data_IF_342001249610
#
_entry.id   IF_342001249610
#
_cell.length_a   1.000
_cell.length_b   1.000
_cell.length_c   1.000
_cell.angle_alpha   90.00
_cell.angle_beta   90.00
_cell.angle_gamma   90.00
#
_symmetry.space_group_name_H-M   'P 1'
#
loop_
_entity.id
_entity.type
_entity.pdbx_description
1 polymer ?
#
# COMPACT_ATOMS: atom_id res chain seq x y z
N UNK A 1 -48.59 -33.70 41.92
CA UNK A 1 -50.04 -33.61 43.23
C UNK A 1 -49.73 -34.42 44.08
N UNK A 2 -49.20 -35.66 43.91
CA UNK A 2 -49.10 -36.92 45.34
C UNK A 2 -48.21 -36.52 46.69
N UNK A 3 -47.15 -36.23 46.05
CA UNK A 3 -45.88 -35.11 47.08
C UNK A 3 -46.74 -34.61 48.02
N UNK A 4 -47.53 -33.40 47.14
CA UNK A 4 -47.96 -32.45 48.46
C UNK A 4 -49.42 -32.81 48.93
N UNK A 5 -50.15 -33.36 48.14
CA UNK A 5 -51.27 -34.08 49.35
C UNK A 5 -50.40 -34.66 50.23
N UNK A 6 -49.52 -35.94 50.27
CA UNK A 6 -48.57 -36.55 51.39
C UNK A 6 -47.99 -35.74 53.10
N UNK A 7 -47.47 -34.14 52.16
CA UNK A 7 -46.94 -33.26 53.19
C UNK A 7 -48.16 -32.52 53.96
N UNK A 8 -49.41 -32.28 52.98
CA UNK A 8 -50.78 -31.50 53.86
C UNK A 8 -51.34 -32.80 54.88
N UNK A 9 -51.12 -33.94 54.48
CA UNK A 9 -51.95 -34.84 55.20
C UNK A 9 -51.15 -34.98 56.50
N UNK A 10 -49.56 -35.15 55.99
CA UNK A 10 -48.44 -35.12 57.21
C UNK A 10 -48.92 -33.96 58.34
N UNK A 11 -48.92 -33.01 57.59
CA UNK A 11 -48.88 -32.04 58.79
C UNK A 11 -50.02 -31.61 59.60
N UNK A 12 -51.17 -31.91 58.94
CA UNK A 12 -52.52 -32.00 59.82
C UNK A 12 -52.58 -33.29 60.73
N UNK A 13 -51.84 -34.53 60.50
CA UNK A 13 -51.89 -35.31 61.96
C UNK A 13 -50.75 -34.92 63.00
N UNK A 14 -49.81 -34.23 62.63
CA UNK A 14 -48.71 -34.04 63.58
C UNK A 14 -49.85 -32.98 64.22
N UNK A 15 -50.13 -31.74 63.31
CA UNK A 15 -50.80 -30.96 64.20
C UNK A 15 -51.67 -31.03 64.96
N UNK A 16 -52.67 -32.15 64.48
CA UNK A 16 -53.84 -32.33 65.49
C UNK A 16 -53.08 -33.28 66.73
N UNK A 17 -52.05 -33.93 66.64
CA UNK A 17 -51.42 -34.48 67.75
C UNK A 17 -50.37 -33.27 68.94
N UNK A 18 -50.17 -32.22 68.25
CA UNK A 18 -49.57 -31.25 69.10
C UNK A 18 -50.40 -30.04 69.89
N UNK A 19 -52.10 -29.89 69.07
CA UNK A 19 -52.60 -29.61 69.53
C UNK A 19 -52.96 -30.28 70.98
N UNK A 20 -53.44 -31.75 70.92
CA UNK A 20 -53.62 -32.79 71.77
C UNK A 20 -52.92 -32.59 72.97
N UNK A 21 -51.61 -32.26 72.65
CA UNK A 21 -50.29 -32.34 73.18
C UNK A 21 -50.65 -31.23 74.39
N UNK A 22 -50.78 -30.42 74.18
CA UNK A 22 -50.85 -28.64 74.31
C UNK A 22 -52.38 -29.01 75.03
N UNK A 23 -53.41 -29.39 74.43
CA UNK A 23 -54.45 -29.49 75.77
C UNK A 23 -54.24 -30.47 77.17
N UNK A 24 -53.34 -31.09 77.27
CA UNK A 24 -53.11 -32.33 78.28
C UNK A 24 -52.39 -31.41 79.39
N UNK A 25 -51.25 -30.96 78.76
CA UNK A 25 -49.98 -30.10 79.59
C UNK A 25 -49.29 -29.07 79.26
N UNK A 26 -49.83 -27.89 79.63
CA UNK A 26 -49.53 -26.28 79.04
C UNK A 26 -48.10 -26.07 79.09
N UNK A 27 -47.55 -27.02 80.12
CA UNK A 27 -45.98 -26.64 80.11
C UNK A 27 -45.77 -24.82 80.71
N UNK A 28 -45.15 -24.87 81.56
CA UNK A 28 -44.83 -23.62 82.63
C UNK A 28 -43.95 -23.17 81.96
N UNK A 29 -43.09 -22.08 81.80
CA UNK A 29 -41.60 -21.44 82.02
C UNK A 29 -41.58 -19.97 82.12
N UNK A 30 -41.00 -19.98 83.76
CA UNK A 30 -40.65 -18.70 84.02
C UNK A 30 -39.05 -18.59 83.54
N UNK A 31 -38.54 -17.16 82.93
CA UNK A 31 -37.88 -16.52 83.03
C UNK A 31 -37.63 -15.47 83.38
N UNK A 32 -36.92 -15.28 84.66
CA UNK A 32 -36.49 -14.27 85.63
C UNK A 32 -34.93 -13.69 85.26
N UNK A 33 -35.51 -12.49 84.83
CA UNK A 33 -33.73 -11.53 84.96
C UNK A 33 -33.74 -10.46 85.86
N UNK A 34 -32.97 -10.22 86.50
CA UNK A 34 -33.33 -9.20 88.04
C UNK A 34 -34.46 -9.23 88.33
N UNK A 35 -35.29 -8.40 88.25
CA UNK A 35 -36.71 -7.42 88.74
C UNK A 35 -37.69 -8.09 87.43
N UNK A 36 -37.46 -8.38 86.36
CA UNK A 36 -38.46 -8.71 85.58
C UNK A 36 -38.50 -10.55 85.14
N UNK A 37 -39.81 -10.58 85.53
CA UNK A 37 -40.06 -12.25 85.41
C UNK A 37 -41.64 -12.40 84.26
N UNK A 38 -40.83 -13.36 83.63
CA UNK A 38 -42.06 -13.24 82.43
C UNK A 38 -42.46 -14.51 82.36
N UNK A 39 -43.72 -14.54 82.73
CA UNK A 39 -44.43 -15.71 82.90
C UNK A 39 -44.90 -16.14 81.17
N UNK A 40 -44.77 -17.86 80.94
CA UNK A 40 -45.34 -18.27 79.65
C UNK A 40 -45.31 -19.72 79.65
N UNK A 41 -46.60 -19.85 78.52
CA UNK A 41 -46.26 -21.13 78.07
C UNK A 41 -45.54 -21.91 77.53
N UNK A 42 -45.17 -22.94 77.53
CA UNK A 42 -43.65 -23.83 76.93
C UNK A 42 -43.75 -23.96 75.06
N UNK A 43 -45.16 -23.64 74.89
CA UNK A 43 -45.52 -23.60 73.46
C UNK A 43 -45.49 -22.51 72.54
N UNK A 44 -45.86 -21.33 73.93
CA UNK A 44 -45.84 -20.11 73.48
C UNK A 44 -44.31 -19.41 72.75
N UNK A 45 -43.22 -19.95 74.04
CA UNK A 45 -41.81 -20.30 73.49
C UNK A 45 -41.26 -20.46 72.92
N UNK A 46 -41.29 -21.84 72.59
CA UNK A 46 -41.21 -22.55 71.15
C UNK A 46 -41.76 -21.92 70.09
N UNK A 47 -42.91 -21.49 69.87
CA UNK A 47 -44.00 -21.18 68.80
C UNK A 47 -42.89 -19.47 68.41
N UNK A 48 -42.54 -18.56 69.44
CA UNK A 48 -41.87 -17.79 69.04
C UNK A 48 -40.35 -18.15 68.64
N UNK A 49 -39.93 -18.87 69.29
CA UNK A 49 -38.43 -18.95 68.78
C UNK A 49 -38.62 -19.74 67.38
N UNK A 50 -39.24 -20.65 67.08
CA UNK A 50 -39.78 -21.12 65.45
C UNK A 50 -39.39 -20.12 64.79
N UNK A 51 -41.04 -18.79 65.12
CA UNK A 51 -40.97 -17.66 63.98
C UNK A 51 -39.86 -16.85 64.01
N UNK A 52 -39.31 -16.40 65.73
CA UNK A 52 -38.01 -15.98 65.08
C UNK A 52 -37.18 -16.54 64.17
N UNK A 53 -36.51 -17.90 64.18
CA UNK A 53 -35.49 -18.59 63.38
C UNK A 53 -35.83 -18.32 61.72
N UNK A 54 -37.61 -18.52 62.13
CA UNK A 54 -37.90 -18.41 60.15
C UNK A 54 -37.51 -17.11 59.83
N UNK A 55 -37.58 -16.15 60.41
CA UNK A 55 -37.67 -14.77 60.21
C UNK A 55 -36.09 -14.09 59.93
N UNK A 56 -35.13 -14.92 60.83
CA UNK A 56 -33.86 -14.83 60.80
C UNK A 56 -33.56 -15.65 59.43
N UNK A 57 -34.07 -16.53 59.02
CA UNK A 57 -33.66 -17.19 58.18
C UNK A 57 -34.20 -16.87 56.38
N UNK A 58 -35.28 -15.97 56.85
CA UNK A 58 -35.84 -15.63 55.56
C UNK A 58 -35.07 -14.33 55.51
N UNK A 59 -34.58 -13.27 56.32
CA UNK A 59 -33.46 -12.26 56.70
C UNK A 59 -32.45 -12.56 55.64
N UNK A 60 -31.77 -14.14 56.00
CA UNK A 60 -30.51 -13.91 55.55
C UNK A 60 -30.66 -14.82 54.19
N UNK A 61 -31.45 -15.32 53.23
CA UNK A 61 -31.93 -15.49 52.54
C UNK A 61 -32.57 -14.38 51.29
N UNK A 62 -33.23 -12.96 52.35
CA UNK A 62 -32.89 -12.22 51.71
C UNK A 62 -31.87 -10.83 51.26
N UNK A 63 -31.21 -10.89 52.59
CA UNK A 63 -29.60 -10.07 52.51
C UNK A 63 -28.79 -10.91 51.47
N UNK A 64 -28.74 -12.21 51.13
CA UNK A 64 -27.89 -13.10 50.15
C UNK A 64 -28.42 -12.79 48.80
N UNK A 65 -29.83 -12.67 48.52
CA UNK A 65 -30.73 -12.34 47.60
C UNK A 65 -29.69 -10.81 46.94
N UNK A 66 -30.14 -9.89 47.81
CA UNK A 66 -29.57 -8.57 47.63
C UNK A 66 -28.00 -8.15 47.00
N UNK A 67 -26.65 -9.09 48.44
CA UNK A 67 -25.63 -8.85 48.15
C UNK A 67 -25.78 -9.28 46.60
N UNK A 68 -26.26 -10.50 45.89
CA UNK A 68 -25.94 -11.26 44.42
C UNK A 68 -26.10 -9.98 43.84
N UNK A 69 -27.52 -9.39 43.70
CA UNK A 69 -28.54 -8.68 42.28
C UNK A 69 -27.20 -7.88 42.02
N UNK A 70 -26.55 -6.71 42.90
CA UNK A 70 -24.88 -6.19 41.66
C UNK A 70 -24.14 -6.75 41.55
N UNK A 71 -23.78 -8.08 41.72
CA UNK A 71 -22.70 -8.56 40.60
C UNK A 71 -23.05 -9.46 39.52
N UNK A 72 -24.48 -9.80 39.67
CA UNK A 72 -25.02 -9.69 38.47
C UNK A 72 -25.81 -8.75 37.17
N UNK A 73 -26.07 -8.04 38.30
CA UNK A 73 -26.39 -6.29 37.25
C UNK A 73 -25.05 -5.56 36.60
N UNK A 74 -23.89 -5.71 37.48
CA UNK A 74 -22.66 -5.23 36.99
C UNK A 74 -22.13 -6.24 35.60
N UNK A 75 -22.33 -7.56 35.74
CA UNK A 75 -22.29 -8.34 34.92
C UNK A 75 -23.55 -8.20 33.25
N UNK A 76 -24.23 -8.41 33.80
CA UNK A 76 -25.14 -7.83 32.64
C UNK A 76 -24.75 -6.28 31.78
N UNK A 77 -24.59 -5.67 32.80
CA UNK A 77 -24.13 -3.98 32.08
C UNK A 77 -23.15 -4.04 31.27
N UNK A 78 -22.23 -5.09 31.97
CA UNK A 78 -20.52 -4.62 31.31
C UNK A 78 -20.94 -5.87 30.08
N UNK A 79 -21.69 -6.66 29.93
CA UNK A 79 -21.80 -7.79 28.61
C UNK A 79 -22.94 -7.09 27.82
N UNK A 80 -23.60 -6.33 28.25
CA UNK A 80 -24.74 -4.94 27.01
C UNK A 80 -23.18 -3.94 26.43
N UNK A 81 -22.33 -3.11 27.50
CA UNK A 81 -21.68 -2.39 26.90
C UNK A 81 -20.72 -3.05 26.03
N UNK A 82 -19.98 -4.15 26.37
CA UNK A 82 -19.01 -4.98 25.39
C UNK A 82 -19.93 -5.38 24.04
N UNK A 83 -20.85 -5.85 23.98
CA UNK A 83 -22.10 -5.99 22.57
C UNK A 83 -21.98 -4.67 21.89
N UNK A 84 -22.22 -3.49 22.96
CA UNK A 84 -22.18 -2.02 22.17
C UNK A 84 -20.86 -1.44 21.73
N UNK A 85 -20.15 -1.64 22.22
CA UNK A 85 -18.92 -1.68 21.90
C UNK A 85 -18.25 -2.17 20.60
N UNK A 86 -18.65 -3.28 20.43
CA UNK A 86 -17.99 -3.94 19.25
C UNK A 86 -18.79 -4.03 18.51
N UNK A 87 -20.21 -3.62 18.65
CA UNK A 87 -21.19 -3.12 17.32
C UNK A 87 -20.75 -2.33 16.71
N UNK A 88 -20.06 -0.88 18.06
CA UNK A 88 -19.55 0.36 17.36
C UNK A 88 -17.99 0.26 16.51
N UNK A 89 -17.52 -0.92 17.01
CA UNK A 89 -16.29 -1.11 16.12
C UNK A 89 -16.39 -1.79 14.89
N UNK A 90 -17.55 -2.78 14.79
CA UNK A 90 -17.48 -3.03 13.64
C UNK A 90 -18.21 -1.92 12.63
N UNK A 91 -18.82 -1.04 12.58
CA UNK A 91 -19.53 0.19 12.28
C UNK A 91 -18.69 1.15 11.71
N UNK A 92 -17.74 1.14 12.74
CA UNK A 92 -16.34 2.25 12.75
C UNK A 92 -15.11 1.35 11.47
N UNK A 93 -14.61 -0.09 11.58
CA UNK A 93 -14.47 -0.68 10.44
C UNK A 93 -15.47 -0.75 9.07
N UNK A 94 -16.53 -0.66 9.36
CA UNK A 94 -17.40 -0.64 7.70
C UNK A 94 -17.00 0.72 7.22
N UNK A 95 -17.48 2.17 8.40
CA UNK A 95 -17.00 3.66 8.05
C UNK A 95 -15.78 3.37 7.14
N UNK A 96 -14.58 2.61 7.79
CA UNK A 96 -13.38 2.90 7.03
C UNK A 96 -13.36 2.02 5.84
N UNK A 97 -13.24 1.45 5.81
CA UNK A 97 -13.79 0.29 4.32
C UNK A 97 -14.82 1.33 3.20
N UNK A 98 -15.62 1.76 3.66
CA UNK A 98 -16.20 3.13 2.59
C UNK A 98 -15.89 4.13 2.57
N UNK A 99 -14.49 4.41 3.32
CA UNK A 99 -14.32 5.66 3.06
C UNK A 99 -14.81 6.93 3.41
N UNK A 100 -15.44 6.85 4.91
CA UNK A 100 -16.41 7.76 5.49
C UNK A 100 -15.30 8.20 6.84
N UNK A 101 -14.27 8.68 6.51
CA UNK A 101 -13.42 8.85 7.78
C UNK A 101 -13.33 8.95 9.19
N UNK A 102 -13.98 10.05 8.56
CA UNK A 102 -14.62 10.48 9.92
C UNK A 102 -15.64 10.55 10.77
N UNK A 103 -16.54 9.48 10.38
CA UNK A 103 -17.56 8.22 11.40
C UNK A 103 -16.89 7.14 11.61
N UNK A 104 -15.49 6.48 10.75
CA UNK A 104 -14.76 5.72 11.63
C UNK A 104 -13.83 6.24 12.17
N UNK A 105 -13.00 7.47 12.79
CA UNK A 105 -12.83 7.99 13.82
C UNK A 105 -13.49 7.86 15.04
N UNK A 106 -14.65 8.93 14.38
CA UNK A 106 -15.47 9.16 15.81
C UNK A 106 -16.25 7.61 16.47
N UNK A 107 -16.45 7.13 15.63
CA UNK A 107 -17.04 5.52 15.94
C UNK A 107 -15.69 4.46 16.90
N UNK A 108 -14.67 4.34 16.14
CA UNK A 108 -13.51 3.59 16.82
C UNK A 108 -12.98 4.21 18.01
N UNK A 109 -13.01 5.89 17.93
CA UNK A 109 -13.00 7.04 19.60
C UNK A 109 -13.69 6.39 20.63
N UNK A 110 -14.89 6.15 20.48
CA UNK A 110 -15.78 6.04 21.31
C UNK A 110 -16.02 4.25 22.15
N UNK A 111 -15.35 3.79 21.26
CA UNK A 111 -15.20 1.75 21.72
C UNK A 111 -13.55 1.66 22.66
N UNK A 112 -12.87 2.72 22.40
CA UNK A 112 -11.18 2.59 22.92
C UNK A 112 -11.52 2.14 24.22
N UNK A 113 -12.38 2.74 25.32
CA UNK A 113 -12.12 2.49 27.03
C UNK A 113 -13.13 1.66 27.02
N UNK A 114 -13.67 0.43 26.20
CA UNK A 114 -14.93 -0.44 26.78
C UNK A 114 -14.72 -1.77 25.80
N UNK A 115 -14.37 -3.15 26.37
CA UNK A 115 -13.94 -4.18 26.38
C UNK A 115 -12.47 -4.14 25.48
N UNK A 116 -12.61 -5.66 25.37
CA UNK A 116 -10.86 -5.91 24.77
C UNK A 116 -10.99 -5.42 23.02
N UNK A 117 -9.82 -4.43 23.69
CA UNK A 117 -9.20 -3.77 21.90
C UNK A 117 -8.83 -4.99 21.20
N UNK A 118 -9.53 -5.22 19.81
CA UNK A 118 -8.75 -6.10 19.20
C UNK A 118 -7.25 -4.96 18.60
N UNK A 119 -6.38 -5.85 17.99
CA UNK A 119 -5.14 -5.09 17.33
C UNK A 119 -5.54 -4.40 16.45
N UNK A 120 -6.26 -4.12 15.53
CA UNK A 120 -6.75 -3.65 14.77
C UNK A 120 -7.19 -1.89 14.60
N UNK A 121 -7.70 -1.83 16.02
CA UNK A 121 -8.59 -0.90 16.64
C UNK A 121 -7.98 0.37 16.55
N UNK A 122 -6.26 0.10 17.10
CA UNK A 122 -5.84 1.91 17.14
C UNK A 122 -4.95 1.67 15.99
N UNK A 123 -4.75 0.89 15.06
CA UNK A 123 -4.55 0.82 13.51
C UNK A 123 -5.55 1.67 12.93
N UNK A 124 -6.99 1.13 12.29
CA UNK A 124 -7.92 2.00 12.20
C UNK A 124 -8.00 2.98 12.44
N UNK A 125 -8.31 3.56 13.84
CA UNK A 125 -8.23 4.87 14.57
C UNK A 125 -7.39 6.02 14.32
N UNK A 126 -5.84 5.65 14.18
CA UNK A 126 -5.12 5.96 13.81
C UNK A 126 -5.11 6.60 12.05
N UNK A 127 -5.14 5.50 11.20
CA UNK A 127 -5.23 5.60 9.79
C UNK A 127 -7.04 6.34 9.75
N UNK A 128 -7.57 6.70 10.18
CA UNK A 128 -9.29 7.46 10.08
C UNK A 128 -8.68 8.70 10.48
N UNK A 129 -7.99 8.74 11.44
CA UNK A 129 -7.28 10.13 11.99
C UNK A 129 -6.59 11.10 10.89
N UNK A 130 -5.65 10.22 10.15
CA UNK A 130 -4.88 10.74 9.22
C UNK A 130 -5.90 11.20 7.95
N UNK A 131 -5.98 10.22 7.60
CA UNK A 131 -7.33 11.04 6.74
C UNK A 131 -8.14 12.01 6.38
N UNK A 132 -8.31 12.28 7.88
CA UNK A 132 -9.00 13.50 8.56
C UNK A 132 -8.35 14.53 8.64
N UNK A 133 -7.08 14.07 8.41
CA UNK A 133 -6.15 15.56 9.02
C UNK A 133 -5.85 15.57 9.92
N UNK A 134 -5.57 14.97 10.58
CA UNK A 134 -5.49 15.09 12.26
C UNK A 134 -4.29 14.40 12.62
N UNK A 135 -2.90 14.53 11.96
CA UNK A 135 -1.80 13.83 12.00
C UNK A 135 -1.28 13.73 13.25
N UNK A 136 -1.65 14.79 14.43
CA UNK A 136 -1.43 14.66 15.65
C UNK A 136 -1.99 13.73 16.66
N UNK A 137 -3.16 13.23 16.29
CA UNK A 137 -4.35 12.48 16.42
C UNK A 137 -3.82 10.89 16.46
N UNK A 138 -3.08 11.16 14.79
CA UNK A 138 -3.45 9.75 14.69
C UNK A 138 -1.52 9.28 15.11
N UNK A 139 -0.75 10.05 15.47
CA UNK A 139 0.13 9.73 16.26
C UNK A 139 0.33 9.60 17.76
N UNK A 140 -0.45 10.43 18.44
CA UNK A 140 -1.05 10.24 19.82
C UNK A 140 -1.86 8.65 20.18
N UNK A 141 -2.44 8.30 19.20
CA UNK A 141 -3.08 7.02 19.25
C UNK A 141 -1.75 5.83 19.13
N UNK A 142 -1.17 5.98 17.97
CA UNK A 142 -0.09 4.72 18.09
C UNK A 142 0.79 5.51 19.68
N UNK A 143 1.03 6.26 20.30
CA UNK A 143 2.31 6.01 21.25
C UNK A 143 1.58 5.60 22.18
N UNK A 144 0.23 5.80 21.96
CA UNK A 144 -0.39 5.09 23.33
C UNK A 144 -0.18 3.57 23.35
N UNK A 145 -0.76 3.11 21.97
CA UNK A 145 -0.92 1.42 21.61
C UNK A 145 0.55 1.02 21.90
N UNK A 146 1.64 1.35 21.68
CA UNK A 146 3.16 1.35 21.75
C UNK A 146 3.12 0.96 23.74
N UNK A 147 2.80 2.55 24.29
CA UNK A 147 3.00 2.48 26.12
C UNK A 147 1.87 1.60 26.13
N UNK A 148 1.02 1.15 26.08
CA UNK A 148 -0.23 0.38 26.58
C UNK A 148 0.64 -1.70 26.23
N UNK A 149 1.26 -1.35 25.33
CA UNK A 149 2.07 -2.83 24.64
C UNK A 149 0.67 -3.91 23.72
N UNK A 150 -0.42 -2.83 23.34
CA UNK A 150 -1.09 -3.66 22.59
C UNK A 150 -0.99 -3.71 21.15
N UNK A 151 0.52 -3.35 20.34
CA UNK A 151 0.64 -3.36 19.39
C UNK A 151 1.63 -3.90 19.55
N UNK A 152 2.60 -4.97 18.25
CA UNK A 152 3.78 -5.25 18.27
C UNK A 152 4.31 -4.00 18.08
N UNK A 153 5.67 -3.96 18.55
CA UNK A 153 7.07 -2.49 17.75
C UNK A 153 6.68 -2.45 17.02
N UNK A 154 7.22 -3.81 15.21
CA UNK A 154 6.99 -3.31 14.52
C UNK A 154 5.81 -3.18 13.82
N UNK A 155 4.68 -3.25 13.96
CA UNK A 155 3.14 -3.15 13.75
C UNK A 155 3.20 -1.65 13.83
N UNK A 156 3.60 -0.99 15.42
CA UNK A 156 3.59 0.47 15.08
C UNK A 156 4.60 1.39 14.34
N UNK A 157 5.66 0.51 14.11
CA UNK A 157 6.82 1.70 13.39
C UNK A 157 6.01 1.19 11.87
N UNK A 158 5.44 0.32 11.64
CA UNK A 158 5.08 0.27 10.09
C UNK A 158 4.02 1.28 10.31
N UNK A 159 2.39 1.58 10.86
CA UNK A 159 1.85 2.14 11.36
C UNK A 159 2.13 3.53 10.87
N UNK A 160 3.29 4.17 11.83
CA UNK A 160 3.71 5.26 11.91
C UNK A 160 4.66 5.40 10.82
N UNK A 161 5.78 4.67 9.89
CA UNK A 161 5.61 4.79 8.75
C UNK A 161 4.73 5.20 7.35
N UNK A 162 4.19 4.69 7.42
CA UNK A 162 2.59 5.00 6.57
C UNK A 162 1.88 6.50 7.20
N UNK A 163 1.50 6.35 8.34
CA UNK A 163 0.84 8.06 8.65
C UNK A 163 2.23 9.08 8.12
N UNK A 164 3.22 8.79 8.46
CA UNK A 164 4.59 10.21 7.78
C UNK A 164 4.36 10.03 6.56
N UNK A 165 4.37 8.82 5.94
CA UNK A 165 4.00 8.87 3.79
C UNK A 165 2.78 9.85 3.76
N UNK A 166 1.31 9.44 4.17
CA UNK A 166 0.48 10.03 4.03
C UNK A 166 0.59 11.95 4.50
N UNK A 167 1.22 11.99 5.65
CA UNK A 167 1.74 13.32 5.70
C UNK A 167 2.86 14.19 5.10
N UNK A 168 3.32 13.67 3.60
CA UNK A 168 4.39 13.70 3.18
C UNK A 168 5.70 13.70 3.67
N UNK A 169 5.67 13.35 5.00
CA UNK A 169 6.67 13.77 5.98
C UNK A 169 8.02 12.56 5.74
N UNK A 170 8.52 12.22 4.39
CA UNK A 170 8.82 11.33 4.14
C UNK A 170 10.73 11.08 4.58
N UNK A 171 10.93 11.76 5.27
CA UNK A 171 12.18 11.97 6.87
C UNK A 171 12.08 11.30 7.15
N UNK A 172 11.02 10.99 8.22
CA UNK A 172 10.26 10.41 9.02
C UNK A 172 9.74 8.94 8.98
N UNK A 173 9.42 9.26 7.93
CA UNK A 173 8.90 7.83 7.00
C UNK A 173 10.42 7.29 7.19
N UNK A 174 11.45 7.35 6.66
CA UNK A 174 12.52 6.84 6.50
C UNK A 174 12.90 6.36 7.72
N UNK A 175 12.72 7.44 9.18
CA UNK A 175 13.57 7.22 10.22
C UNK A 175 12.31 6.10 10.62
N UNK A 176 11.17 5.83 10.62
CA UNK A 176 10.01 4.95 11.61
C UNK A 176 10.48 3.35 10.61
N UNK A 177 10.86 3.82 9.35
CA UNK A 177 11.25 2.10 8.45
C UNK A 177 12.65 1.78 9.09
N UNK A 178 13.22 2.67 9.33
CA UNK A 178 14.56 2.28 10.28
C UNK A 178 14.75 1.35 11.33
N UNK A 179 14.00 1.79 12.30
CA UNK A 179 13.39 1.10 13.75
C UNK A 179 13.33 -0.38 13.11
N UNK A 180 12.53 -0.96 11.97
CA UNK A 180 12.07 -2.29 12.05
C UNK A 180 13.34 -3.32 11.50
N UNK A 181 13.17 -4.41 11.98
CA UNK A 181 13.85 -5.56 11.70
C UNK A 181 14.42 -5.75 10.08
N UNK A 182 15.19 -6.41 9.80
CA UNK A 182 15.72 -6.83 8.22
C UNK A 182 14.77 -7.82 8.09
N UNK A 183 13.94 -8.38 8.78
CA UNK A 183 12.93 -9.62 9.01
C UNK A 183 11.64 -8.43 8.36
N UNK A 184 10.94 -7.61 9.28
CA UNK A 184 9.89 -6.99 9.28
C UNK A 184 10.10 -5.96 7.95
N UNK A 185 10.89 -5.55 7.25
CA UNK A 185 11.14 -4.83 6.33
C UNK A 185 10.75 -5.83 5.16
N UNK A 186 11.08 -6.81 5.08
CA UNK A 186 10.81 -7.65 3.69
C UNK A 186 9.32 -8.35 3.73
N UNK A 187 8.49 -7.58 4.80
CA UNK A 187 7.08 -7.76 4.70
C UNK A 187 6.36 -7.33 3.73
N UNK A 188 4.88 -7.41 2.85
CA UNK A 188 4.75 -6.58 1.98
C UNK A 188 4.32 -5.60 2.11
N UNK A 189 3.94 -5.57 3.49
CA UNK A 189 3.67 -3.78 3.65
C UNK A 189 4.61 -2.89 3.81
N UNK A 190 5.85 -3.24 4.24
CA UNK A 190 7.13 -2.34 4.20
C UNK A 190 7.32 -2.23 3.35
N UNK A 191 7.42 -3.32 1.99
CA UNK A 191 7.67 -3.32 0.98
C UNK A 191 6.95 -2.22 0.06
N UNK A 192 6.07 -2.24 0.40
CA UNK A 192 4.90 -1.45 -0.30
C UNK A 192 5.37 0.79 -0.27
N UNK A 193 5.52 0.38 1.56
CA UNK A 193 5.70 1.57 2.10
C UNK A 193 6.81 2.39 1.10
N UNK A 194 7.99 1.12 1.26
CA UNK A 194 9.28 1.49 0.96
C UNK A 194 9.35 2.07 -0.90
N UNK A 195 8.27 1.23 -1.60
CA UNK A 195 8.22 1.95 -2.88
C UNK A 195 7.89 2.79 -3.44
N UNK A 196 6.26 3.09 -2.46
CA UNK A 196 5.71 4.63 -2.16
C UNK A 196 6.83 5.96 -1.75
N UNK A 197 7.46 5.67 -0.81
CA UNK A 197 8.84 6.80 -0.23
C UNK A 197 9.55 6.20 -1.38
N UNK A 198 10.31 5.70 -1.95
CA UNK A 198 11.29 5.88 -3.14
C UNK A 198 10.64 6.25 -4.44
N UNK A 199 9.67 6.35 -4.82
CA UNK A 199 8.93 6.80 -5.72
C UNK A 199 8.66 8.66 -5.47
N UNK A 200 8.08 8.80 -4.55
CA UNK A 200 8.10 10.04 -3.74
C UNK A 200 9.42 10.73 -3.81
N UNK A 201 10.24 10.00 -3.45
CA UNK A 201 11.83 10.73 -3.48
C UNK A 201 12.41 10.71 -4.49
N UNK A 202 11.71 10.03 -5.78
CA UNK A 202 12.81 9.62 -7.38
C UNK A 202 13.68 9.24 -6.91
N UNK A 203 14.04 8.04 -5.64
CA UNK A 203 15.27 7.24 -5.94
C UNK A 203 14.89 5.98 -6.65
N UNK A 204 15.29 6.34 -7.76
CA UNK A 204 14.41 5.17 -8.64
C UNK A 204 15.58 3.94 -8.91
N UNK A 205 16.63 3.92 -8.43
CA UNK A 205 17.87 2.93 -8.07
C UNK A 205 16.82 2.30 -6.85
N UNK A 206 16.68 2.67 -5.72
CA UNK A 206 16.11 1.71 -4.42
C UNK A 206 14.97 1.24 -5.07
N UNK A 207 13.94 2.10 -5.50
CA UNK A 207 12.51 1.41 -6.50
C UNK A 207 12.62 0.49 -7.65
N UNK A 208 13.83 0.30 -8.06
CA UNK A 208 14.20 -1.16 -8.73
C UNK A 208 14.39 -1.99 -8.14
N UNK A 209 15.25 -2.08 -7.49
CA UNK A 209 15.27 -3.02 -6.38
C UNK A 209 14.09 -3.91 -5.84
N UNK A 210 13.05 -3.21 -5.28
CA UNK A 210 11.74 -3.26 -4.40
C UNK A 210 10.93 -3.84 -5.07
N UNK A 211 10.44 -3.41 -6.37
CA UNK A 211 10.03 -3.55 -7.69
C UNK A 211 9.60 -5.16 -7.50
N UNK A 212 10.45 -6.25 -7.69
CA UNK A 212 10.36 -7.52 -7.81
C UNK A 212 9.35 -8.17 -6.58
N UNK A 213 9.64 -7.61 -5.23
CA UNK A 213 8.78 -7.48 -3.78
C UNK A 213 7.78 -7.06 -3.76
N UNK A 214 7.38 -6.04 -4.48
CA UNK A 214 6.21 -5.61 -4.63
C UNK A 214 5.14 -6.23 -5.06
N UNK A 215 5.30 -6.48 -6.65
CA UNK A 215 4.79 -7.76 -7.17
C UNK A 215 4.30 -8.66 -6.66
N UNK A 216 5.35 -9.70 -5.88
CA UNK A 216 5.18 -10.43 -5.31
C UNK A 216 3.79 -10.20 -3.92
N UNK A 217 4.26 -8.91 -3.51
CA UNK A 217 3.22 -8.77 -1.81
C UNK A 217 1.65 -8.25 -2.48
N UNK A 218 1.20 -8.19 -4.01
CA UNK A 218 0.12 -7.52 -4.67
C UNK A 218 -0.43 -6.46 -3.65
N UNK A 219 0.33 -5.53 -2.67
CA UNK A 219 -0.79 -4.20 -1.91
C UNK A 219 -0.74 -3.35 -3.45
N UNK A 220 0.37 -2.94 -4.11
CA UNK A 220 0.30 -2.02 -5.13
C UNK A 220 -0.27 -2.83 -6.53
N UNK A 221 -1.33 -1.92 -7.30
CA UNK A 221 -1.78 -1.59 -8.26
C UNK A 221 -0.69 -2.16 -9.46
N UNK A 222 -1.64 -3.46 -10.38
CA UNK A 222 -0.33 -3.63 -11.48
C UNK A 222 -0.30 -2.54 -12.30
N UNK A 223 -1.42 -2.16 -12.90
CA UNK A 223 -1.48 -0.73 -13.40
C UNK A 223 0.26 0.34 -12.56
N UNK A 224 -0.37 0.54 -11.35
CA UNK A 224 0.43 1.48 -10.75
C UNK A 224 1.97 1.16 -10.56
N UNK A 225 2.37 -0.25 -10.73
CA UNK A 225 3.80 -0.73 -10.89
C UNK A 225 4.48 -0.88 -12.10
N UNK A 226 3.36 -1.24 -13.07
CA UNK A 226 3.94 -1.38 -14.04
C UNK A 226 4.37 0.69 -15.08
N UNK A 227 3.25 1.53 -14.09
CA UNK A 227 3.90 2.72 -14.35
C UNK A 227 5.11 3.27 -13.49
N UNK A 228 5.18 3.03 -12.33
CA UNK A 228 6.87 2.59 -11.96
C UNK A 228 7.56 2.29 -12.10
N UNK A 229 7.30 1.04 -12.73
CA UNK A 229 8.62 0.48 -12.96
C UNK A 229 9.18 1.10 -14.66
N UNK A 230 8.14 1.40 -15.56
CA UNK A 230 8.96 2.11 -16.72
C UNK A 230 9.63 3.41 -16.14
N UNK A 231 9.01 4.41 -15.21
CA UNK A 231 9.70 5.66 -14.68
C UNK A 231 11.05 5.51 -14.40
N UNK A 232 11.15 3.84 -13.41
CA UNK A 232 12.34 3.92 -12.67
C UNK A 232 13.09 3.24 -13.31
N UNK A 233 13.11 2.05 -14.20
CA UNK A 233 13.91 1.95 -15.47
C UNK A 233 14.50 3.21 -16.44
N UNK A 234 13.50 4.16 -16.93
CA UNK A 234 14.07 4.90 -17.57
C UNK A 234 15.02 6.26 -16.74
N UNK A 235 14.53 6.71 -15.68
CA UNK A 235 15.05 7.20 -14.85
C UNK A 235 16.46 7.16 -14.56
N UNK A 236 17.40 5.41 -14.12
CA UNK A 236 18.53 5.04 -13.43
C UNK A 236 19.26 4.74 -14.85
N UNK A 237 18.27 4.22 -16.21
CA UNK A 237 19.37 4.47 -17.04
C UNK A 237 19.58 5.72 -18.08
N UNK A 238 18.74 6.63 -17.91
CA UNK A 238 19.22 8.21 -18.44
C UNK A 238 20.10 9.02 -17.26
N UNK A 239 20.00 8.66 -16.13
CA UNK A 239 20.56 9.78 -15.30
C UNK A 239 21.53 8.63 -14.39
N UNK A 240 21.58 7.61 -14.29
CA UNK A 240 22.10 6.46 -12.91
C UNK A 240 23.55 6.97 -13.20
N UNK A 241 24.07 6.50 -11.87
CA UNK A 241 25.54 6.97 -11.66
C UNK A 241 26.54 5.65 -12.07
N UNK A 242 25.78 4.39 -12.57
CA UNK A 242 26.49 3.49 -13.09
C UNK A 242 26.28 2.91 -14.41
N UNK A 243 27.73 2.53 -15.05
CA UNK A 243 27.48 2.35 -16.44
C UNK A 243 26.05 1.84 -17.41
N UNK A 244 26.06 2.68 -18.47
CA UNK A 244 24.37 2.29 -19.26
C UNK A 244 24.37 0.68 -18.97
N UNK A 245 25.70 -0.04 -19.59
CA UNK A 245 25.46 -1.23 -19.77
C UNK A 245 25.44 -2.31 -18.36
N UNK A 246 25.72 -1.92 -17.62
CA UNK A 246 25.86 -2.63 -16.59
C UNK A 246 24.06 -2.37 -15.93
N UNK A 247 23.18 -1.39 -15.87
CA UNK A 247 21.87 -1.20 -15.62
C UNK A 247 21.26 -1.85 -16.50
N UNK A 248 21.50 -1.79 -17.83
CA UNK A 248 20.49 -2.39 -18.99
C UNK A 248 20.39 -4.08 -19.03
N UNK A 249 22.00 -4.52 -18.49
CA UNK A 249 21.76 -6.21 -18.40
C UNK A 249 20.96 -6.56 -16.87
N UNK A 250 20.85 -5.38 -16.22
CA UNK A 250 19.82 -5.46 -14.89
C UNK A 250 18.12 -5.61 -15.43
N UNK A 251 17.75 -5.01 -16.21
CA UNK A 251 16.47 -4.59 -16.46
C UNK A 251 15.81 -6.04 -17.09
N UNK A 252 14.64 -5.92 -16.39
CA UNK A 252 13.69 -7.15 -17.19
C UNK A 252 13.49 -7.05 -18.17
N UNK A 253 13.34 -8.50 -19.10
CA UNK A 253 13.11 -8.41 -20.51
C UNK A 253 11.45 -7.89 -20.99
N UNK A 254 10.87 -7.37 -19.76
CA UNK A 254 9.60 -6.82 -20.03
C UNK A 254 9.85 -5.31 -20.47
N UNK A 255 10.38 -5.01 -20.10
CA UNK A 255 10.99 -3.44 -20.17
C UNK A 255 12.14 -3.69 -21.44
N UNK A 256 12.58 -4.58 -22.01
CA UNK A 256 13.60 -4.67 -23.09
C UNK A 256 12.26 -4.15 -24.18
N UNK A 257 11.26 -4.90 -23.82
CA UNK A 257 10.77 -4.98 -25.66
C UNK A 257 9.96 -4.32 -26.41
N UNK A 258 9.98 -4.10 -27.47
CA UNK A 258 10.50 -3.56 -29.21
C UNK A 258 10.13 -2.14 -29.09
N UNK A 259 9.11 -1.43 -28.72
CA UNK A 259 8.93 -0.45 -28.39
C UNK A 259 8.70 0.33 -26.99
N UNK A 260 9.63 0.07 -26.16
CA UNK A 260 10.47 0.53 -24.87
C UNK A 260 10.79 2.11 -25.29
N UNK A 261 10.31 2.91 -24.70
CA UNK A 261 11.03 4.23 -24.24
C UNK A 261 12.72 4.03 -23.78
N UNK A 262 13.06 2.93 -23.47
CA UNK A 262 14.16 2.42 -22.48
C UNK A 262 15.26 2.37 -24.00
N UNK A 263 15.18 1.78 -24.97
CA UNK A 263 16.06 1.76 -26.13
C UNK A 263 16.50 3.27 -26.66
N UNK A 264 15.93 3.97 -26.86
CA UNK A 264 16.60 5.88 -27.19
C UNK A 264 17.02 6.40 -26.17
N UNK A 265 16.88 5.94 -24.43
CA UNK A 265 17.29 6.85 -23.80
C UNK A 265 18.72 5.86 -23.28
N UNK A 266 18.85 4.86 -23.43
CA UNK A 266 20.10 3.91 -23.52
C UNK A 266 20.85 4.56 -24.51
N UNK A 267 20.73 4.41 -25.80
CA UNK A 267 21.50 5.18 -26.98
C UNK A 267 22.32 6.28 -26.84
N UNK A 268 21.09 6.87 -26.20
CA UNK A 268 21.48 8.57 -26.03
C UNK A 268 23.00 8.61 -24.77
N UNK A 269 22.35 7.36 -23.75
CA UNK A 269 23.44 7.26 -22.41
C UNK A 269 24.55 7.03 -22.84
N UNK A 270 24.69 5.49 -23.97
CA UNK A 270 25.90 5.20 -24.59
C UNK A 270 26.80 6.25 -25.44
N UNK A 271 26.03 7.07 -26.21
CA UNK A 271 26.28 8.24 -26.59
C UNK A 271 27.09 8.96 -25.74
N UNK A 272 26.93 9.29 -24.62
CA UNK A 272 27.20 9.99 -23.33
C UNK A 272 28.44 9.84 -22.97
N UNK A 273 28.53 8.50 -22.67
CA UNK A 273 29.21 8.24 -21.87
C UNK A 273 30.60 7.67 -23.02
N UNK A 274 30.53 8.00 -24.40
CA UNK A 274 31.21 7.18 -26.04
C UNK A 274 31.66 5.91 -25.46
N UNK A 275 30.87 5.11 -25.33
CA UNK A 275 30.77 3.33 -25.15
C UNK A 275 30.69 2.85 -26.19
N UNK A 276 31.39 3.15 -27.45
CA UNK A 276 31.35 2.72 -28.95
C UNK A 276 31.00 1.55 -29.40
N UNK A 277 31.97 0.80 -28.41
CA UNK A 277 31.26 -0.78 -28.72
C UNK A 277 30.44 -1.07 -27.91
N UNK A 278 30.14 -0.84 -27.11
CA UNK A 278 28.54 -1.35 -26.66
C UNK A 278 27.56 -0.61 -27.45
N UNK A 279 27.51 0.55 -27.71
CA UNK A 279 26.50 1.54 -28.91
C UNK A 279 26.51 0.78 -29.98
N UNK A 280 27.64 0.24 -30.35
CA UNK A 280 27.72 -0.62 -31.85
C UNK A 280 26.77 -1.80 -31.69
N UNK A 281 27.05 -2.59 -30.37
CA UNK A 281 26.14 -3.70 -30.35
C UNK A 281 24.90 -3.73 -30.07
N UNK A 282 24.60 -2.58 -29.32
CA UNK A 282 23.01 -2.55 -29.47
C UNK A 282 22.35 -2.00 -30.42
N UNK A 283 22.89 -0.56 -31.12
CA UNK A 283 22.04 -0.91 -32.46
C UNK A 283 22.19 -1.69 -33.69
N UNK A 284 23.22 -2.79 -33.48
CA UNK A 284 23.17 -4.10 -34.35
C UNK A 284 22.12 -4.49 -34.04
N UNK A 285 21.93 -4.93 -32.81
CA UNK A 285 21.11 -5.91 -32.14
C UNK A 285 19.27 -5.17 -32.28
N UNK A 286 19.05 -3.74 -32.15
CA UNK A 286 17.58 -3.20 -32.64
C UNK A 286 17.91 -3.41 -33.72
N UNK A 287 18.28 -2.69 -35.03
CA UNK A 287 18.88 -2.57 -36.43
C UNK A 287 18.41 -3.87 -37.16
N UNK A 288 18.30 -5.32 -36.49
CA UNK A 288 18.07 -6.48 -36.70
C UNK A 288 16.29 -6.60 -37.03
N UNK A 289 16.22 -6.10 -35.43
CA UNK A 289 14.56 -6.35 -35.38
C UNK A 289 13.67 -4.90 -36.28
N UNK A 290 13.96 -3.53 -35.49
CA UNK A 290 13.63 -2.36 -35.36
C UNK A 290 14.36 -1.56 -36.31
N UNK A 291 13.98 -0.57 -37.54
CA UNK A 291 14.28 0.92 -37.50
C UNK A 291 13.92 2.03 -37.14
N UNK A 292 14.53 2.75 -36.26
CA UNK A 292 14.26 4.07 -35.84
C UNK A 292 14.63 5.38 -36.36
N UNK A 293 14.54 6.49 -35.69
CA UNK A 293 15.08 7.73 -35.91
C UNK A 293 16.24 7.86 -34.75
N UNK A 294 16.14 7.43 -33.79
CA UNK A 294 16.87 7.58 -32.97
C UNK A 294 18.49 6.60 -32.94
N UNK A 295 18.09 5.61 -33.57
CA UNK A 295 18.97 4.27 -33.74
C UNK A 295 20.03 4.91 -35.09
N UNK A 296 19.29 5.60 -36.06
CA UNK A 296 19.77 6.27 -37.39
C UNK A 296 20.48 7.92 -36.89
N UNK A 297 20.40 8.72 -36.13
CA UNK A 297 21.15 9.36 -35.52
C UNK A 297 22.34 8.61 -34.43
N UNK A 298 22.28 7.98 -33.75
CA UNK A 298 23.15 7.38 -33.24
C UNK A 298 24.38 6.93 -33.96
N UNK A 299 24.08 6.58 -35.48
CA UNK A 299 25.19 5.73 -35.71
C UNK A 299 25.58 6.83 -36.64
N UNK A 300 25.44 8.27 -37.06
CA UNK A 300 26.06 9.32 -37.30
C UNK A 300 27.01 9.62 -36.17
N UNK A 301 27.23 9.33 -35.10
CA UNK A 301 27.97 9.96 -34.22
C UNK A 301 28.92 9.07 -33.56
N UNK A 302 28.61 7.88 -34.19
CA UNK A 302 29.84 6.75 -34.32
C UNK A 302 30.92 7.04 -34.77
N UNK A 303 32.18 6.36 -34.52
CA UNK A 303 33.33 5.79 -35.13
C UNK A 303 32.93 5.45 -36.48
N UNK A 304 33.73 6.14 -37.50
CA UNK A 304 33.67 5.85 -39.24
C UNK A 304 34.16 3.90 -39.32
N UNK A 305 34.91 3.94 -38.26
CA UNK A 305 35.42 1.88 -38.49
C UNK A 305 34.02 1.68 -37.54
N UNK A 306 32.88 1.72 -36.89
CA UNK A 306 31.82 1.19 -36.64
C UNK A 306 30.89 1.24 -36.91
N UNK A 307 30.26 2.30 -37.63
CA UNK A 307 29.45 2.95 -38.14
C UNK A 307 29.30 2.33 -39.53
N UNK A 308 30.36 2.33 -40.25
CA UNK A 308 30.39 1.45 -41.77
C UNK A 308 29.62 0.11 -41.09
N UNK A 309 30.36 -0.85 -40.73
CA UNK A 309 29.69 -2.13 -39.91
C UNK A 309 28.28 -2.19 -39.83
N UNK A 310 27.76 -1.10 -39.91
CA UNK A 310 26.00 -1.04 -39.74
C UNK A 310 25.30 -1.34 -40.90
N UNK A 311 26.03 -0.65 -41.76
CA UNK A 311 25.28 -0.61 -43.02
C UNK A 311 24.69 -1.67 -43.48
N UNK A 312 25.02 -2.93 -43.45
CA UNK A 312 24.33 -4.22 -43.71
C UNK A 312 22.96 -3.94 -42.92
N UNK A 313 22.92 -3.67 -41.74
CA UNK A 313 21.80 -3.53 -40.82
C UNK A 313 21.11 -2.67 -41.84
N UNK A 314 21.35 -1.59 -41.99
CA UNK A 314 20.41 -0.09 -42.32
C UNK A 314 20.05 -0.58 -44.03
N UNK A 315 20.60 -1.48 -44.86
CA UNK A 315 19.91 -1.58 -46.08
C UNK A 315 19.10 -2.52 -46.20
N UNK A 316 18.79 -3.28 -45.16
CA UNK A 316 17.65 -4.51 -45.41
C UNK A 316 16.06 -3.76 -45.16
N UNK A 317 16.39 -2.27 -44.46
CA UNK A 317 15.28 -1.08 -44.27
C UNK A 317 14.89 -0.13 -45.67
N UNK A 318 15.76 -0.54 -46.17
CA UNK A 318 15.66 0.84 -47.18
C UNK A 318 14.20 0.59 -48.23
N UNK A 319 14.20 -0.64 -48.32
CA UNK A 319 12.96 -0.87 -48.96
C UNK A 319 11.36 -0.98 -48.65
N UNK A 320 11.15 -0.56 -47.42
CA UNK A 320 10.22 -0.39 -46.20
C UNK A 320 9.68 1.35 -46.08
N UNK A 321 8.67 1.38 -45.24
CA UNK A 321 7.96 2.81 -45.28
C UNK A 321 8.78 3.56 -44.58
N UNK A 322 10.15 3.42 -43.80
CA UNK A 322 11.10 4.66 -43.14
C UNK A 322 12.41 4.29 -44.44
N UNK A 323 12.22 3.98 -45.66
CA UNK A 323 12.99 4.06 -46.48
C UNK A 323 13.87 5.26 -46.53
N UNK A 324 12.95 6.54 -46.63
CA UNK A 324 13.41 7.33 -46.68
C UNK A 324 14.68 7.98 -45.96
N UNK A 325 14.88 7.83 -44.73
CA UNK A 325 15.83 7.87 -43.20
C UNK A 325 16.57 6.87 -43.55
N UNK A 326 16.39 5.95 -43.92
CA UNK A 326 17.31 4.42 -44.09
C UNK A 326 18.16 5.14 -45.53
N UNK A 327 17.67 5.11 -46.57
CA UNK A 327 18.55 6.14 -47.31
C UNK A 327 19.62 7.13 -47.36
N UNK A 328 19.18 8.44 -46.67
CA UNK A 328 19.52 9.19 -45.93
C UNK A 328 20.68 8.87 -44.89
N UNK A 329 20.35 7.87 -44.01
CA UNK A 329 21.36 7.38 -43.30
C UNK A 329 22.77 6.50 -44.10
N UNK A 330 22.34 5.45 -44.92
CA UNK A 330 22.98 4.68 -46.33
C UNK A 330 24.15 5.98 -46.79
N UNK A 331 23.64 7.07 -47.09
CA UNK A 331 24.18 8.48 -47.94
C UNK A 331 25.54 8.69 -47.32
N UNK A 332 24.87 8.93 -45.69
CA UNK A 332 25.92 9.24 -45.09
C UNK A 332 27.22 8.81 -44.71
N UNK A 333 26.89 7.36 -44.49
CA UNK A 333 27.73 6.26 -44.39
C UNK A 333 28.78 5.97 -45.94
N UNK A 334 28.44 6.10 -46.72
CA UNK A 334 28.72 6.00 -48.16
C UNK A 334 29.95 7.50 -48.19
N UNK A 335 29.39 8.29 -47.60
CA UNK A 335 29.90 9.56 -47.95
C UNK A 335 31.43 8.90 -46.75
N UNK A 336 31.23 8.22 -45.52
CA UNK A 336 32.31 8.38 -44.71
C UNK A 336 32.96 6.71 -45.49
N UNK A 337 32.86 6.06 -46.45
CA UNK A 337 33.66 5.26 -46.79
C UNK A 337 34.29 5.72 -48.31
N UNK A 338 34.31 7.17 -48.54
CA UNK A 338 34.60 7.62 -49.85
C UNK A 338 33.97 7.46 -51.24
N UNK A 339 33.04 6.83 -50.91
CA UNK A 339 31.82 6.36 -52.32
C UNK A 339 31.17 7.69 -52.48
N UNK A 340 31.97 8.70 -53.18
CA UNK A 340 31.12 9.90 -53.10
C UNK A 340 30.14 10.07 -54.27
N UNK A 341 29.64 8.66 -55.21
CA UNK A 341 28.94 8.17 -56.49
C UNK A 341 27.68 7.90 -55.84
N UNK A 342 28.01 7.25 -55.00
CA UNK A 342 27.05 6.42 -54.30
C UNK A 342 26.32 7.01 -53.48
N UNK A 343 27.05 8.02 -52.53
CA UNK A 343 26.41 8.62 -51.60
C UNK A 343 25.39 9.88 -52.01
N UNK A 344 25.33 10.28 -53.68
CA UNK A 344 24.78 11.06 -54.40
C UNK A 344 23.44 10.65 -54.70
N UNK A 345 23.42 9.55 -55.44
CA UNK A 345 22.32 9.13 -55.90
C UNK A 345 21.45 8.25 -54.30
N UNK A 346 22.11 8.14 -53.16
CA UNK A 346 21.47 7.62 -52.15
C UNK A 346 20.60 8.79 -51.42
N UNK A 347 21.39 10.15 -51.56
CA UNK A 347 21.03 11.28 -50.84
C UNK A 347 19.67 12.13 -51.92
N UNK A 348 20.29 11.73 -53.69
CA UNK A 348 18.82 12.31 -54.28
C UNK A 348 17.32 11.61 -53.82
N UNK A 349 17.75 9.78 -54.11
CA UNK A 349 16.39 9.07 -53.73
C UNK A 349 16.06 9.51 -52.07
N UNK A 350 16.46 9.49 -51.33
CA UNK A 350 16.16 9.39 -49.97
C UNK A 350 15.22 11.06 -49.51
N UNK A 351 15.67 12.23 -50.89
CA UNK A 351 14.69 13.33 -50.41
C UNK A 351 13.72 12.79 -51.76
N UNK A 352 13.86 12.38 -52.84
CA UNK A 352 12.49 11.96 -53.75
C UNK A 352 11.70 11.31 -52.97
N UNK A 353 11.73 10.05 -51.67
CA UNK A 353 11.31 9.18 -51.49
C UNK A 353 10.34 9.86 -49.99
N UNK A 354 10.94 11.02 -49.27
CA UNK A 354 10.70 11.65 -48.54
C UNK A 354 11.21 13.15 -48.38
N UNK A 355 10.19 14.12 -49.12
CA UNK A 355 11.24 15.23 -49.04
C UNK A 355 11.04 16.31 -48.05
N UNK A 356 11.74 16.04 -46.69
CA UNK A 356 11.84 16.46 -45.59
C UNK A 356 13.22 17.56 -45.56
N UNK A 357 13.19 18.86 -44.99
CA UNK A 357 14.00 19.74 -44.56
C UNK A 357 15.83 18.89 -44.03
N UNK A 358 15.64 17.70 -43.54
CA UNK A 358 16.84 17.15 -42.78
C UNK A 358 17.74 16.21 -44.43
N UNK A 359 16.71 15.64 -45.09
CA UNK A 359 17.24 14.97 -46.43
C UNK A 359 18.15 15.84 -47.05
N UNK A 360 16.71 17.24 -47.40
CA UNK A 360 17.80 18.11 -48.16
C UNK A 360 18.98 19.23 -47.81
N UNK A 361 19.21 19.22 -46.33
CA UNK A 361 20.42 19.57 -45.65
C UNK A 361 21.46 18.42 -46.18
N UNK A 362 21.06 17.24 -45.93
CA UNK A 362 22.10 16.34 -46.19
C UNK A 362 22.34 16.43 -47.70
N UNK A 363 21.90 16.75 -48.57
CA UNK A 363 21.69 16.53 -49.89
C UNK A 363 22.62 17.56 -50.53
N UNK A 364 22.11 18.86 -50.07
CA UNK A 364 22.75 19.90 -50.26
C UNK A 364 24.23 20.20 -49.82
N UNK A 365 24.61 19.49 -48.91
CA UNK A 365 26.00 19.68 -48.33
C UNK A 365 26.95 18.82 -49.46
N UNK A 366 26.33 17.50 -49.61
CA UNK A 366 26.63 16.44 -50.61
C UNK A 366 27.17 17.30 -51.67
N UNK A 367 26.02 18.20 -52.64
CA UNK A 367 25.81 18.68 -53.50
C UNK A 367 27.70 19.96 -53.78
N UNK A 368 27.66 20.96 -52.84
CA UNK A 368 28.81 21.62 -52.49
C UNK A 368 29.74 20.97 -52.42
N UNK A 369 29.90 19.88 -51.57
CA UNK A 369 31.27 19.15 -51.79
C UNK A 369 31.42 18.59 -52.62
N UNK A 370 30.71 18.37 -53.92
CA UNK A 370 30.74 18.07 -55.45
C UNK A 370 31.26 19.26 -56.18
N UNK A 371 31.28 19.94 -55.66
CA UNK A 371 31.11 21.46 -56.83
C UNK A 371 29.92 21.95 -57.66
N UNK A 372 29.06 21.49 -57.11
CA UNK A 372 27.64 22.14 -57.28
C UNK A 372 26.47 22.53 -56.62
N UNK A 373 27.23 23.90 -56.33
CA UNK A 373 26.78 24.95 -55.48
C UNK A 373 25.31 25.79 -56.07
N UNK A 374 25.39 25.71 -57.15
CA UNK A 374 23.40 26.27 -57.66
C UNK A 374 22.52 25.32 -57.34
N UNK A 375 23.18 23.78 -57.39
CA UNK A 375 21.82 23.11 -57.40
C UNK A 375 21.58 22.97 -55.71
N UNK A 376 22.77 23.13 -55.26
CA UNK A 376 22.64 23.10 -53.36
C UNK A 376 21.73 24.26 -52.79
N UNK A 377 22.21 25.70 -53.24
CA UNK A 377 21.08 26.67 -52.85
C UNK A 377 20.13 26.89 -53.60
N UNK A 378 19.71 26.17 -54.37
CA UNK A 378 17.84 25.99 -55.09
C UNK A 378 17.41 24.94 -54.26
N UNK A 379 17.76 23.98 -53.67
CA UNK A 379 16.98 23.15 -52.55
C UNK A 379 17.33 23.48 -51.43
N UNK A 380 18.00 24.02 -50.75
CA UNK A 380 18.04 25.10 -49.64
C UNK A 380 16.81 25.82 -49.63
N UNK A 381 16.26 26.66 -50.75
CA UNK A 381 15.40 27.32 -50.70
C UNK A 381 14.20 26.96 -50.72
N UNK A 382 14.30 25.80 -51.59
CA UNK A 382 12.98 24.91 -51.49
C UNK A 382 12.47 24.22 -50.40
N UNK A 383 13.72 23.81 -49.47
CA UNK A 383 13.41 23.00 -48.05
C UNK A 383 13.10 24.28 -47.22
N UNK A 384 13.68 25.31 -47.45
CA UNK A 384 13.10 26.22 -46.27
C UNK A 384 11.95 26.91 -46.73
N UNK A 385 11.15 26.93 -47.88
CA UNK A 385 9.80 27.39 -48.01
C UNK A 385 8.72 26.72 -47.53
N UNK A 386 8.95 24.83 -47.73
CA UNK A 386 8.31 23.75 -46.91
C UNK A 386 8.44 24.47 -45.91
N UNK A 387 9.01 24.36 -44.62
CA UNK A 387 9.56 24.47 -43.66
C UNK A 387 8.61 25.90 -43.45
N UNK A 388 8.62 26.58 -44.18
CA UNK A 388 7.41 28.25 -43.32
C UNK A 388 6.30 27.48 -43.70
N UNK A 389 5.92 26.96 -44.54
CA UNK A 389 4.54 26.48 -45.11
C UNK A 389 3.94 25.56 -43.75
N UNK A 390 4.70 24.73 -43.72
CA UNK A 390 4.47 23.74 -42.29
C UNK A 390 4.20 24.39 -40.65
N UNK A 391 4.84 26.19 -40.77
CA UNK A 391 4.55 26.46 -39.40
C UNK A 391 3.41 27.64 -39.74
N UNK A 392 2.57 27.70 -40.44
CA UNK A 392 1.50 28.22 -40.69
C UNK A 392 0.15 27.41 -40.84
N UNK A 393 0.26 26.36 -40.49
CA UNK A 393 -0.65 25.45 -40.23
C UNK A 393 -0.68 24.97 -38.87
#
# INVERSE_FOLDING_TARGET
MARMSLYLTLGLIVGGLLVNAIARDPGYLLLAWGDWQIETSVWLALATFILACVLLWMANRFLGSVFQVPLKLSAWFGLRSARGAQRQTDKGFAAFYEGRWEMAEKALRKTRTVGEQTLLHPLYEALSAMHCGNADRAFEVLDRAEGDGTLPLSVVAMARAQCHLLAESYGQTGQALAALSTQDLQTPRAIAIRCELAFQQSDWQQLTELLPGARRGQLISAITLASWEQQAWLAVISQGNEPATTVWKRAPDTQKAENSALWPALIARLTKEQAWDSLYKVLAERLERHCELSSLDAIAQLPDRLAIKLKKFVKRWSEKETAGHCLAALAALAEREGDSALAGTLWEEAYTRQPIAGHAVGWARWLRSSGQDDQAATLEAEALSSLRSAQQV
#
